data_IF_988640652332
#
_entry.id   IF_988640652332
#
_cell.length_a   1.000
_cell.length_b   1.000
_cell.length_c   1.000
_cell.angle_alpha   90.00
_cell.angle_beta   90.00
_cell.angle_gamma   90.00
#
_symmetry.space_group_name_H-M   'P 1'
#
loop_
_entity.id
_entity.type
_entity.pdbx_description
1 polymer ?
#
# COMPACT_ATOMS: atom_id res chain seq x y z
N UNK A 1 -9.98 21.70 2.50
CA UNK A 1 -8.81 20.65 3.66
C UNK A 1 -8.12 19.91 2.56
N UNK A 2 -6.46 19.15 2.55
CA UNK A 2 -5.80 18.67 1.79
C UNK A 2 -5.47 17.84 2.44
N UNK A 3 -6.53 16.50 1.71
CA UNK A 3 -6.38 14.80 2.08
C UNK A 3 -5.17 14.64 1.69
N UNK A 4 -4.50 14.09 2.87
CA UNK A 4 -2.97 13.18 3.43
C UNK A 4 -3.00 11.94 2.43
N UNK A 5 -2.33 11.74 1.67
CA UNK A 5 -2.50 9.73 1.00
C UNK A 5 -0.95 9.11 2.05
N UNK A 6 -1.28 8.14 1.74
CA UNK A 6 0.01 7.28 2.19
C UNK A 6 0.08 6.00 1.36
N UNK A 7 1.21 5.66 1.50
CA UNK A 7 1.25 4.00 0.54
C UNK A 7 1.51 3.16 1.45
N UNK A 8 0.91 2.14 1.06
CA UNK A 8 1.64 0.58 2.03
C UNK A 8 2.10 -0.34 1.35
N UNK A 9 3.44 -0.81 1.63
CA UNK A 9 3.88 -1.94 0.98
C UNK A 9 3.88 -3.21 2.00
N UNK A 10 3.19 -3.90 1.06
CA UNK A 10 2.37 -5.32 1.40
C UNK A 10 3.17 -6.27 0.53
N UNK A 11 3.29 -7.48 1.44
CA UNK A 11 4.32 -8.80 0.85
C UNK A 11 3.14 -9.73 0.68
N UNK A 12 3.69 -10.54 -0.66
CA UNK A 12 2.67 -11.00 -1.54
C UNK A 12 1.28 -10.58 -2.14
N UNK A 13 0.43 -11.65 -2.22
CA UNK A 13 -1.09 -10.73 -2.89
C UNK A 13 -2.12 -10.28 -2.21
N UNK A 14 -2.80 -9.37 -2.18
CA UNK A 14 -4.15 -9.02 -1.69
C UNK A 14 -5.42 -9.60 -2.18
N UNK A 15 -5.85 -10.34 -1.19
CA UNK A 15 -7.23 -10.58 -1.00
C UNK A 15 -8.52 -10.13 -1.98
N UNK A 16 -9.32 -10.35 -2.78
CA UNK A 16 -9.95 -9.83 -3.33
C UNK A 16 -11.21 -9.42 -2.31
N UNK A 17 -11.54 -9.82 -1.20
CA UNK A 17 -12.15 -9.02 0.20
C UNK A 17 -11.54 -8.15 0.10
N UNK A 18 -10.20 -7.81 0.41
CA UNK A 18 -9.74 -6.26 1.02
C UNK A 18 -10.05 -5.28 -0.34
N UNK A 19 -10.08 -5.94 -1.67
CA UNK A 19 -10.20 -4.98 -3.09
C UNK A 19 -11.68 -4.31 -2.74
N UNK A 20 -12.79 -5.26 -2.57
CA UNK A 20 -14.23 -4.61 -2.43
C UNK A 20 -14.71 -3.95 -1.04
N UNK A 21 -13.65 -4.20 0.26
CA UNK A 21 -14.01 -3.20 0.96
C UNK A 21 -13.48 -1.64 1.15
N UNK A 22 -12.34 -1.91 -0.03
CA UNK A 22 -11.94 -0.27 0.15
C UNK A 22 -11.72 0.29 -1.57
N UNK A 23 -12.90 0.08 -2.10
CA UNK A 23 -13.14 1.02 -3.69
C UNK A 23 -12.25 2.29 -3.65
N UNK A 24 -12.05 2.83 -2.97
CA UNK A 24 -11.44 4.45 -2.89
C UNK A 24 -9.86 4.35 -3.36
N UNK A 25 -9.06 3.12 -3.21
CA UNK A 25 -7.92 2.73 -2.94
C UNK A 25 -6.97 2.26 -4.13
N UNK A 26 -5.99 3.03 -4.64
CA UNK A 26 -5.34 2.45 -5.84
C UNK A 26 -4.47 1.67 -5.19
N UNK A 27 -4.20 0.35 -6.46
CA UNK A 27 -3.15 -0.87 -6.08
C UNK A 27 -1.77 -0.66 -7.23
N UNK A 28 -1.03 -0.90 -7.02
CA UNK A 28 0.04 -1.84 -7.63
C UNK A 28 0.66 -2.81 -7.66
N UNK A 29 0.65 -3.61 -8.46
CA UNK A 29 1.37 -5.06 -8.07
C UNK A 29 3.04 -4.93 -8.94
N UNK A 30 4.23 -5.25 -7.88
CA UNK A 30 5.70 -5.34 -8.67
C UNK A 30 6.16 -6.63 -7.87
N UNK A 31 6.36 -7.52 -8.69
CA UNK A 31 6.78 -8.55 -8.23
C UNK A 31 6.95 -9.40 -7.45
N UNK A 32 5.86 -10.04 -6.94
CA UNK A 32 5.82 -10.51 -5.23
C UNK A 32 4.92 -9.24 -4.32
N UNK A 33 4.90 -8.26 -4.97
CA UNK A 33 4.44 -7.44 -3.64
C UNK A 33 3.51 -6.30 -4.20
N UNK A 34 3.01 -5.85 -3.40
CA UNK A 34 1.74 -5.19 -3.32
C UNK A 34 1.80 -3.52 -2.60
N UNK A 35 1.62 -2.66 -4.21
CA UNK A 35 1.60 -1.12 -2.95
C UNK A 35 0.07 -0.70 -3.37
N UNK A 36 -0.36 -0.22 -2.27
CA UNK A 36 -1.45 0.53 -1.92
C UNK A 36 -1.20 1.71 -1.87
N UNK A 37 -1.87 2.96 -2.30
CA UNK A 37 -2.44 4.23 -2.40
C UNK A 37 -3.39 4.13 -1.68
N UNK A 38 -3.47 4.54 -0.43
CA UNK A 38 -4.94 4.72 0.61
C UNK A 38 -4.88 6.73 1.37
N UNK A 39 -6.13 7.11 1.64
CA UNK A 39 -6.08 8.01 2.58
C UNK A 39 -5.77 7.48 4.07
N UNK A 40 -4.92 8.80 4.48
CA UNK A 40 -4.36 8.81 5.44
C UNK A 40 -5.53 7.99 7.03
N UNK A 41 -6.66 8.17 6.36
CA UNK A 41 -7.80 7.71 7.86
C UNK A 41 -8.06 6.43 7.26
N UNK A 42 -7.85 5.77 6.59
CA UNK A 42 -8.15 4.49 6.02
C UNK A 42 -6.79 3.65 5.96
N UNK A 43 -5.26 4.07 6.84
CA UNK A 43 -4.43 3.22 6.70
C UNK A 43 -4.43 2.72 7.99
N UNK A 44 -4.82 3.19 9.18
CA UNK A 44 -4.95 2.39 10.46
C UNK A 44 -5.79 0.77 10.23
N UNK A 45 -6.68 1.22 9.63
CA UNK A 45 -8.02 0.23 9.38
C UNK A 45 -6.94 -0.95 8.06
N UNK A 46 -6.84 -0.39 7.51
CA UNK A 46 -5.69 -1.39 6.31
C UNK A 46 -4.68 -1.77 7.16
N UNK A 47 -4.24 -1.53 7.66
CA UNK A 47 -3.08 -2.16 8.43
C UNK A 47 -3.64 -3.18 9.39
N UNK A 48 -4.54 -3.08 10.39
CA UNK A 48 -5.60 -4.01 10.97
C UNK A 48 -5.93 -5.19 10.08
N UNK A 49 -6.38 -5.02 9.21
CA UNK A 49 -6.91 -5.66 8.27
C UNK A 49 -5.64 -6.66 7.57
N UNK A 50 -4.67 -6.36 6.78
CA UNK A 50 -3.62 -6.58 5.70
C UNK A 50 -2.76 -7.45 7.58
N UNK A 51 -2.56 -6.87 8.44
CA UNK A 51 -2.13 -7.35 9.61
C UNK A 51 -0.42 -7.11 9.34
N UNK A 52 0.26 -7.84 9.90
CA UNK A 52 1.90 -8.51 9.90
C UNK A 52 2.59 -8.38 8.20
N UNK A 53 1.48 -8.44 7.15
CA UNK A 53 2.02 -8.97 6.01
C UNK A 53 2.65 -7.43 5.35
N UNK A 54 1.92 -5.82 5.79
CA UNK A 54 2.54 -4.82 5.64
C UNK A 54 4.08 -4.61 5.80
N UNK A 55 4.34 -4.35 5.23
CA UNK A 55 6.18 -4.23 5.01
C UNK A 55 6.41 -2.79 5.66
N UNK A 56 5.53 -1.97 5.09
CA UNK A 56 5.97 -0.84 4.92
C UNK A 56 5.29 0.78 5.25
N UNK A 57 4.98 1.83 5.43
CA UNK A 57 3.78 2.35 5.47
C UNK A 57 4.92 3.93 5.26
N UNK A 58 4.44 4.63 4.01
CA UNK A 58 5.52 5.80 3.71
C UNK A 58 4.05 7.06 3.08
N UNK A 59 4.99 8.17 3.02
CA UNK A 59 4.11 9.46 2.72
C UNK A 59 4.19 9.58 1.05
N UNK A 60 5.21 8.59 0.41
CA UNK A 60 5.98 9.25 -0.96
C UNK A 60 6.11 7.99 -1.74
N UNK A 61 5.10 7.82 -2.76
CA UNK A 61 5.38 6.40 -3.81
C UNK A 61 7.32 5.82 -3.75
N UNK A 62 7.75 7.29 -4.39
CA UNK A 62 9.50 6.92 -4.90
C UNK A 62 9.95 6.48 -3.25
N UNK A 63 9.98 6.29 -2.17
CA UNK A 63 10.66 6.13 -1.00
C UNK A 63 10.01 4.40 -1.02
N UNK A 64 8.47 4.16 -1.39
CA UNK A 64 8.20 2.52 -1.65
C UNK A 64 9.20 2.07 -2.95
N UNK A 65 9.27 2.69 -4.07
CA UNK A 65 9.93 2.08 -4.89
C UNK A 65 11.35 1.50 -4.40
N UNK A 66 12.03 2.97 -3.94
CA UNK A 66 13.21 2.80 -3.13
C UNK A 66 13.40 1.73 -2.36
N UNK A 67 12.66 1.41 -1.61
CA UNK A 67 12.87 0.55 -0.48
C UNK A 67 12.94 -0.54 -1.28
N UNK A 68 11.78 -1.16 -2.40
CA UNK A 68 11.31 -2.44 -3.18
C UNK A 68 12.94 -2.37 -3.92
N UNK A 69 14.01 -1.69 -3.68
CA UNK A 69 15.14 -2.01 -4.53
C UNK A 69 14.67 -2.33 -6.01
N UNK A 70 13.32 -0.91 -5.95
CA UNK A 70 13.40 -1.03 -8.14
C UNK A 70 13.97 0.68 -8.06
N UNK A 71 15.26 -0.09 -8.16
CA UNK A 71 16.31 0.63 -9.08
C UNK A 71 16.08 0.36 -10.99
N UNK A 72 15.95 1.51 -10.95
CA UNK A 72 16.06 1.15 -12.58
C UNK A 72 16.51 0.14 -13.52
N UNK A 73 16.29 -1.00 -13.85
CA UNK A 73 16.27 -1.72 -15.31
C UNK A 73 15.93 -1.01 -16.39
#
# INVERSE_FOLDING_TARGET
MRFKKRYLLIDGNLDKVILEKYQKIKIFHHDGYVIIKCPLDQVKDLRRDIGKRVLRISGSLKKIKINLGIKRI
#
